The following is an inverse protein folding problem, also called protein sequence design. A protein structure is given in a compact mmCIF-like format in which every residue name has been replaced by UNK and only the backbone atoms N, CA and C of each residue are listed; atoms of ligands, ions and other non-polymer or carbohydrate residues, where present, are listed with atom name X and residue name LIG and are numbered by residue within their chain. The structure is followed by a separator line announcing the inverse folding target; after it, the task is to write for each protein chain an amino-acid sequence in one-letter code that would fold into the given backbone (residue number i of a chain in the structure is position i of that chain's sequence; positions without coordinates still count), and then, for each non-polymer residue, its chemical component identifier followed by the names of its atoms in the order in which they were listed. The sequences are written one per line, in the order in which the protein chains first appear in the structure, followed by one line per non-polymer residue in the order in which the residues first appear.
data_IF_376226942695
#
_entry.id   IF_376226942695
#
_cell.length_a   1.000
_cell.length_b   1.000
_cell.length_c   1.000
_cell.angle_alpha   90.00
_cell.angle_beta   90.00
_cell.angle_gamma   90.00
#
_symmetry.space_group_name_H-M   'P 1'
#
loop_
_entity.id
_entity.type
_entity.pdbx_description
1 polymer ?
#
# COMPACT_ATOMS: atom_id res chain seq x y z
N UNK A 1 -29.40 -10.67 12.15
CA UNK A 1 -28.70 -10.77 12.08
C UNK A 1 -28.06 -11.94 12.65
N UNK A 2 -28.06 -13.30 11.83
CA UNK A 2 -27.73 -14.09 12.25
C UNK A 2 -26.05 -14.84 13.18
N UNK A 3 -26.11 -14.56 13.89
CA UNK A 3 -23.99 -14.94 14.64
C UNK A 3 -23.69 -16.00 13.77
N UNK A 4 -22.31 -16.08 13.86
CA UNK A 4 -21.86 -17.71 12.96
C UNK A 4 -22.08 -18.58 13.90
N UNK A 5 -22.40 -19.83 13.33
CA UNK A 5 -22.66 -20.82 14.20
C UNK A 5 -21.70 -21.53 15.28
N UNK A 6 -20.41 -21.16 15.34
CA UNK A 6 -19.08 -21.57 15.65
C UNK A 6 -18.08 -20.29 16.14
N UNK A 7 -17.53 -20.95 17.24
CA UNK A 7 -16.58 -19.82 17.79
C UNK A 7 -14.99 -19.48 16.83
N UNK A 8 -14.99 -20.45 15.94
CA UNK A 8 -14.33 -20.28 14.53
C UNK A 8 -14.63 -19.83 13.68
N UNK A 9 -16.10 -19.42 13.62
CA UNK A 9 -16.72 -19.03 12.39
C UNK A 9 -16.42 -17.38 12.86
N UNK A 10 -17.04 -16.94 14.06
CA UNK A 10 -17.08 -16.10 14.49
C UNK A 10 -15.68 -15.08 14.80
N UNK A 11 -14.45 -16.15 14.87
CA UNK A 11 -12.77 -15.48 14.95
C UNK A 11 -12.81 -15.26 13.38
N UNK A 12 -13.13 -16.24 12.46
CA UNK A 12 -12.88 -16.03 10.83
C UNK A 12 -13.56 -14.79 10.29
N UNK A 13 -14.83 -14.34 10.84
CA UNK A 13 -15.24 -13.47 10.43
C UNK A 13 -15.09 -11.94 10.94
N UNK A 14 -14.06 -11.94 12.19
CA UNK A 14 -13.84 -10.90 12.94
C UNK A 14 -12.71 -10.32 12.28
N UNK A 15 -11.93 -11.43 12.06
CA UNK A 15 -10.57 -11.68 11.21
C UNK A 15 -10.91 -10.82 9.92
N UNK A 16 -11.93 -11.33 8.98
CA UNK A 16 -12.14 -10.66 7.74
C UNK A 16 -12.81 -9.08 7.79
N UNK A 17 -13.23 -8.91 8.51
CA UNK A 17 -14.07 -7.34 8.68
C UNK A 17 -12.98 -6.50 9.88
N UNK A 18 -11.96 -7.08 9.61
CA UNK A 18 -10.86 -5.90 10.80
C UNK A 18 -11.16 -4.43 10.28
N UNK A 19 -11.65 -3.62 10.46
CA UNK A 19 -11.40 -1.87 10.21
C UNK A 19 -9.86 -1.87 10.16
N UNK A 20 -9.64 -1.17 8.43
CA UNK A 20 -8.49 -0.90 8.16
C UNK A 20 -7.44 -0.03 9.58
N UNK A 21 -6.12 -0.25 9.62
CA UNK A 21 -5.49 0.80 10.54
C UNK A 21 -5.75 2.79 9.56
N UNK A 22 -6.50 3.07 10.40
CA UNK A 22 -6.30 4.90 9.50
C UNK A 22 -4.90 5.91 9.64
N UNK A 23 -4.09 4.91 10.17
CA UNK A 23 -3.00 5.40 10.02
C UNK A 23 -2.75 6.37 8.38
N UNK A 24 -3.13 7.38 7.67
CA UNK A 24 -3.05 7.75 6.69
C UNK A 24 -1.40 8.46 6.60
N UNK A 25 -0.92 7.94 5.95
CA UNK A 25 0.63 8.89 5.72
C UNK A 25 0.22 9.88 4.30
N UNK A 26 -0.31 11.31 4.53
CA UNK A 26 -0.43 12.30 3.83
C UNK A 26 0.99 12.90 3.21
N UNK A 27 0.80 12.41 1.79
CA UNK A 27 1.89 12.85 1.14
C UNK A 27 1.55 13.78 -0.08
N UNK A 28 2.34 14.76 -0.14
CA UNK A 28 2.37 15.71 -1.59
C UNK A 28 2.17 14.76 -2.77
N UNK A 29 0.98 15.10 -3.53
CA UNK A 29 0.97 14.17 -4.62
C UNK A 29 2.08 14.51 -5.93
N UNK A 30 2.37 15.76 -5.89
CA UNK A 30 3.18 16.57 -6.58
C UNK A 30 4.27 15.83 -6.16
N UNK A 31 4.77 15.23 -5.47
CA UNK A 31 6.41 14.43 -5.34
C UNK A 31 6.25 13.13 -5.71
N UNK A 32 5.44 12.62 -5.76
CA UNK A 32 4.85 10.92 -6.30
C UNK A 32 5.54 11.27 -8.08
N UNK A 33 6.22 12.02 -8.57
CA UNK A 33 6.99 11.54 -9.95
C UNK A 33 7.91 10.46 -10.12
N UNK A 34 7.96 9.89 -10.96
CA UNK A 34 9.24 9.22 -11.32
C UNK A 34 10.48 9.36 -11.52
N UNK A 35 10.96 10.49 -11.89
CA UNK A 35 12.42 10.91 -11.28
C UNK A 35 12.92 11.22 -9.59
N UNK A 36 11.99 11.05 -8.43
CA UNK A 36 12.32 11.10 -7.52
C UNK A 36 12.17 10.09 -6.74
N UNK A 37 13.60 9.44 -7.13
CA UNK A 37 13.76 7.33 -6.76
C UNK A 37 13.76 7.53 -4.85
N UNK A 38 13.96 8.43 -4.21
CA UNK A 38 13.99 8.47 -2.85
C UNK A 38 12.65 8.42 -2.33
N UNK A 39 11.84 9.06 -2.81
CA UNK A 39 10.33 9.05 -2.13
C UNK A 39 10.14 7.77 -2.76
N UNK A 40 10.11 6.89 -3.61
CA UNK A 40 9.83 5.93 -3.99
C UNK A 40 10.40 4.68 -3.57
N UNK A 41 11.63 4.41 -3.51
CA UNK A 41 12.59 3.73 -2.82
C UNK A 41 11.51 3.23 -1.10
N UNK A 42 11.19 3.93 -0.40
CA UNK A 42 10.39 3.84 0.89
C UNK A 42 9.22 3.46 0.59
N UNK A 43 8.63 3.03 -0.66
CA UNK A 43 7.52 2.46 -0.90
C UNK A 43 7.96 0.75 -1.37
N UNK A 44 8.94 0.86 -1.70
CA UNK A 44 9.70 -0.71 -2.08
C UNK A 44 10.19 -1.32 -1.06
N UNK A 45 10.18 -2.60 -0.66
CA UNK A 45 11.40 -3.43 0.28
C UNK A 45 12.82 -3.55 -0.43
N UNK A 46 13.92 -3.77 0.46
CA UNK A 46 15.38 -4.18 -0.33
C UNK A 46 15.35 -4.77 -1.29
N UNK A 47 14.59 -5.74 -1.59
CA UNK A 47 14.46 -6.65 -2.97
C UNK A 47 13.99 -5.70 -3.76
N UNK A 48 13.07 -4.80 -3.58
CA UNK A 48 12.31 -3.99 -4.61
C UNK A 48 11.18 -4.49 -5.01
N UNK A 49 10.49 -5.14 -4.15
CA UNK A 49 9.12 -5.77 -4.27
C UNK A 49 8.00 -4.56 -4.11
N UNK A 50 7.60 -4.07 -4.61
CA UNK A 50 6.09 -3.09 -4.27
C UNK A 50 5.60 -3.24 -3.03
N UNK A 51 5.81 -2.59 -1.93
CA UNK A 51 4.97 -2.61 -0.97
C UNK A 51 3.11 -2.61 -0.61
N UNK A 52 2.62 -3.56 -0.06
CA UNK A 52 1.00 -3.63 -0.36
C UNK A 52 0.50 -1.82 0.76
N UNK A 53 -0.67 -1.60 0.05
CA UNK A 53 -1.19 -0.19 0.49
C UNK A 53 -1.06 -0.54 1.95
N UNK A 54 -1.84 -1.81 2.70
CA UNK A 54 -2.07 -1.81 4.23
C UNK A 54 -0.73 -1.91 4.77
N UNK A 55 0.32 -1.84 4.58
CA UNK A 55 1.73 -1.77 4.82
C UNK A 55 2.30 -0.27 5.28
N UNK A 56 1.73 0.68 3.95
CA UNK A 56 2.01 1.84 4.00
C UNK A 56 1.12 2.85 3.84
N UNK A 57 0.00 2.47 4.73
CA UNK A 57 -1.11 3.61 5.08
C UNK A 57 -1.43 4.49 3.93
N UNK A 58 -0.94 4.77 2.66
CA UNK A 58 -1.55 6.05 1.74
C UNK A 58 -2.67 5.02 1.66
N UNK A 59 -3.37 6.69 0.93
CA UNK A 59 -4.81 6.11 0.50
C UNK A 59 -4.47 5.65 -1.10
N UNK A 60 -6.13 4.87 -1.57
CA UNK A 60 -6.01 4.09 -2.39
C UNK A 60 -5.60 5.04 -3.98
N UNK A 61 -6.21 6.35 -3.70
CA UNK A 61 -5.58 7.06 -5.25
C UNK A 61 -3.98 7.19 -5.60
N UNK A 62 -3.50 7.68 -4.19
CA UNK A 62 -2.04 7.80 -4.17
C UNK A 62 -1.40 6.41 -4.13
N UNK A 63 -1.55 5.68 -3.81
CA UNK A 63 -0.56 4.49 -3.87
C UNK A 63 -0.93 3.98 -5.47
N UNK A 64 -1.88 4.07 -6.13
CA UNK A 64 -2.33 3.99 -7.36
C UNK A 64 -1.25 4.87 -8.49
N UNK A 65 -0.98 6.23 -7.75
CA UNK A 65 -0.14 6.48 -8.50
C UNK A 65 1.16 6.24 -8.16
N UNK A 66 1.96 6.17 -6.81
CA UNK A 66 3.14 5.60 -6.12
C UNK A 66 3.47 3.97 -7.41
N UNK A 67 2.30 3.20 -7.58
CA UNK A 67 2.70 2.13 -8.36
C UNK A 67 3.24 2.46 -9.46
N UNK A 68 2.23 3.20 -10.06
CA UNK A 68 2.84 3.77 -11.55
C UNK A 68 4.43 4.69 -11.31
N UNK A 69 4.11 5.39 -10.74
CA UNK A 69 5.71 6.15 -11.12
C UNK A 69 6.80 4.96 -10.33
N UNK A 70 6.49 3.95 -9.41
CA UNK A 70 7.77 3.64 -9.64
C UNK A 70 7.90 1.98 -10.87
N UNK A 71 6.66 1.88 -11.23
CA UNK A 71 6.74 0.96 -12.87
C UNK A 71 7.78 1.84 -13.90
N UNK A 72 7.48 2.88 -13.87
CA UNK A 72 8.22 4.15 -14.82
C UNK A 72 9.56 4.79 -14.47
N UNK A 73 9.76 4.53 -13.27
CA UNK A 73 11.16 4.41 -12.61
C UNK A 73 12.10 3.85 -12.91
N UNK A 74 11.32 2.48 -12.66
CA UNK A 74 12.19 1.03 -13.26
C UNK A 74 12.54 0.95 -15.15
N UNK A 75 11.59 1.60 -15.92
CA UNK A 75 11.95 1.77 -17.18
C UNK A 75 13.07 2.64 -17.18
N UNK A 76 12.86 3.81 -16.81
CA UNK A 76 14.27 4.65 -17.05
C UNK A 76 15.45 3.97 -16.05
N UNK A 77 15.66 2.75 -15.43
CA UNK A 77 17.13 2.26 -14.61
C UNK A 77 17.16 3.29 -13.08
N UNK A 78 16.19 4.25 -12.78
CA UNK A 78 16.27 5.07 -11.28
C UNK A 78 16.15 3.94 -10.05
N UNK A 79 15.58 2.93 -10.74
CA UNK A 79 15.27 1.89 -9.43
C UNK A 79 15.27 0.42 -9.75
N UNK A 80 15.35 -0.54 -9.01
CA UNK A 80 15.67 -1.59 -8.97
C UNK A 80 13.97 -2.44 -9.13
#
# INVERSE_FOLDING_TARGET
MSEPKTVQRRINFRKANRMMPRRRHDIPADLVVATNPELLTKFTTETGKILPRRVTGVSAKLHRRITNAIKQSRAINLLP
#
